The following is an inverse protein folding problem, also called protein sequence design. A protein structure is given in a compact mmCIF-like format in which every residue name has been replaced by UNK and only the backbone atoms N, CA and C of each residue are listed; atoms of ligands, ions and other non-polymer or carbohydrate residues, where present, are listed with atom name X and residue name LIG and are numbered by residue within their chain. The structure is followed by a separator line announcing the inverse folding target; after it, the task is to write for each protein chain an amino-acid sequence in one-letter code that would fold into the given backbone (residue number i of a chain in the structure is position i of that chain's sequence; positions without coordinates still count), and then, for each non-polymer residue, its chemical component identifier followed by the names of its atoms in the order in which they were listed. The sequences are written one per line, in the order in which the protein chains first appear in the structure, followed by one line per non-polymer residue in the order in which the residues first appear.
data_IF_932083631432
#
_entry.id   IF_932083631432
#
_cell.length_a   1.000
_cell.length_b   1.000
_cell.length_c   1.000
_cell.angle_alpha   90.00
_cell.angle_beta   90.00
_cell.angle_gamma   90.00
#
_symmetry.space_group_name_H-M   'P 1'
#
loop_
_entity.id
_entity.type
_entity.pdbx_description
1 polymer ?
#
# COMPACT_ATOMS: atom_id res chain seq x y z
N UNK A 1 8.75 13.34 -18.01
CA UNK A 1 8.95 13.45 -16.55
C UNK A 1 7.41 13.24 -15.66
N UNK A 2 7.45 12.12 -15.20
CA UNK A 2 6.32 11.97 -13.72
C UNK A 2 6.67 11.91 -12.71
N UNK A 3 6.25 12.85 -11.47
CA UNK A 3 6.47 12.97 -10.34
C UNK A 3 4.98 12.15 -9.78
N UNK A 4 5.58 10.86 -9.04
CA UNK A 4 4.54 10.53 -8.00
C UNK A 4 5.18 10.76 -6.54
N UNK A 5 4.27 10.47 -5.56
CA UNK A 5 4.46 10.70 -4.56
C UNK A 5 3.94 9.27 -3.35
N UNK A 6 4.50 8.59 -2.90
CA UNK A 6 5.14 7.31 -2.16
C UNK A 6 4.47 7.57 -0.59
N UNK A 7 2.82 7.63 -0.19
CA UNK A 7 2.33 7.04 1.28
C UNK A 7 2.43 5.99 1.89
N UNK A 8 2.71 5.31 2.36
CA UNK A 8 2.48 4.23 3.46
C UNK A 8 1.71 4.34 4.77
N UNK A 9 1.53 3.26 5.56
CA UNK A 9 1.38 3.08 6.67
C UNK A 9 0.81 4.30 7.39
N UNK A 10 -0.46 5.03 7.08
CA UNK A 10 -1.34 6.59 7.71
C UNK A 10 -1.56 6.06 8.32
N UNK A 11 -2.47 4.53 9.26
CA UNK A 11 -3.03 4.57 9.98
C UNK A 11 -4.21 4.90 10.58
N UNK A 12 -5.25 5.64 9.90
CA UNK A 12 -5.77 6.06 10.17
C UNK A 12 -6.75 5.75 11.65
N UNK A 13 -6.87 6.48 12.54
CA UNK A 13 -7.80 5.93 13.59
C UNK A 13 -8.74 7.21 14.58
N UNK A 14 -10.25 6.30 14.55
CA UNK A 14 -11.04 7.22 14.94
C UNK A 14 -11.68 7.59 16.69
N UNK A 15 -11.77 8.44 17.07
CA UNK A 15 -11.94 7.90 18.66
C UNK A 15 -13.08 6.91 18.64
N UNK A 16 -12.71 6.12 19.65
CA UNK A 16 -13.63 5.10 20.09
C UNK A 16 -15.11 5.88 20.77
N UNK A 17 -15.41 6.87 20.89
CA UNK A 17 -16.11 7.55 21.45
C UNK A 17 -17.16 7.85 20.39
N UNK A 18 -16.59 8.38 19.07
CA UNK A 18 -17.39 8.08 17.66
C UNK A 18 -17.77 7.15 17.11
N UNK A 19 -17.26 5.56 17.88
CA UNK A 19 -17.92 4.43 17.83
C UNK A 19 -19.23 3.77 18.09
N UNK A 20 -20.17 3.43 17.49
CA UNK A 20 -20.72 2.13 18.38
C UNK A 20 -20.04 1.03 19.13
N UNK A 21 -20.18 0.88 19.81
CA UNK A 21 -19.46 -0.17 20.72
C UNK A 21 -19.73 -1.82 19.91
N UNK A 22 -20.95 -1.69 19.00
CA UNK A 22 -20.63 -2.74 18.18
C UNK A 22 -20.67 -3.28 16.43
N UNK A 23 -19.88 -1.99 16.29
CA UNK A 23 -19.47 -1.71 14.62
C UNK A 23 -18.22 -2.56 14.26
N UNK A 24 -17.44 -2.84 15.20
CA UNK A 24 -16.17 -4.05 14.91
C UNK A 24 -16.19 -5.55 15.12
N UNK A 25 -17.41 -5.49 16.07
CA UNK A 25 -17.76 -6.87 15.95
C UNK A 25 -16.71 -7.98 17.34
N UNK A 26 -16.84 -9.08 17.40
CA UNK A 26 -15.66 -9.56 18.12
C UNK A 26 -14.64 -9.83 17.58
N UNK A 27 -13.88 -9.12 16.22
CA UNK A 27 -13.27 -9.86 15.19
C UNK A 27 -12.06 -8.25 15.56
N UNK A 28 -12.97 -7.14 15.83
CA UNK A 28 -12.39 -6.70 16.39
C UNK A 28 -11.56 -6.19 17.31
N UNK A 29 -11.91 -7.26 18.50
CA UNK A 29 -11.09 -7.20 19.66
C UNK A 29 -9.59 -7.38 19.86
N UNK A 30 -9.11 -8.08 19.04
CA UNK A 30 -7.41 -8.03 18.88
C UNK A 30 -7.01 -6.67 18.54
N UNK A 31 -7.54 -6.37 17.31
CA UNK A 31 -6.94 -4.88 17.11
C UNK A 31 -7.01 -3.33 18.12
N UNK A 32 -8.20 -3.57 19.04
CA UNK A 32 -8.43 -2.74 20.36
C UNK A 32 -7.63 -3.15 21.04
N UNK A 33 -7.32 -4.45 21.61
CA UNK A 33 -6.35 -4.63 22.38
C UNK A 33 -5.16 -4.17 22.08
N UNK A 34 -4.31 -4.22 21.36
CA UNK A 34 -3.50 -3.51 20.05
C UNK A 34 -3.05 -2.13 20.30
N UNK A 35 -4.35 -1.69 20.25
CA UNK A 35 -4.81 0.04 19.67
C UNK A 35 -4.56 0.27 21.84
N UNK A 36 -5.41 -0.66 22.67
CA UNK A 36 -5.61 0.12 24.02
C UNK A 36 -4.11 -0.41 24.53
N UNK A 37 -4.10 -1.78 24.82
CA UNK A 37 -2.81 -2.41 25.32
C UNK A 37 -1.76 -2.17 25.31
N UNK A 38 -1.46 -1.97 24.00
CA UNK A 38 0.09 -2.19 23.76
C UNK A 38 0.24 -0.45 23.32
N UNK A 39 -0.17 0.55 23.83
CA UNK A 39 -0.03 1.73 23.74
C UNK A 39 0.22 2.62 22.59
N UNK A 40 -0.36 1.68 21.46
CA UNK A 40 -0.42 1.94 19.40
C UNK A 40 -1.05 3.65 19.36
N UNK A 41 -2.75 3.72 20.29
CA UNK A 41 -2.87 5.48 20.42
C UNK A 41 -2.22 6.17 21.07
N UNK A 42 -0.88 6.29 21.52
CA UNK A 42 -0.28 7.14 22.06
C UNK A 42 1.22 7.29 20.69
N UNK A 43 1.07 6.26 19.90
CA UNK A 43 2.05 6.54 18.40
C UNK A 43 1.13 7.44 17.36
N UNK A 44 0.11 7.30 17.17
CA UNK A 44 -1.01 7.71 16.32
C UNK A 44 -2.11 9.09 17.09
N UNK A 45 -1.22 9.71 18.28
CA UNK A 45 -1.96 10.36 18.64
C UNK A 45 -1.98 11.72 17.50
N UNK A 46 -3.13 12.66 17.48
CA UNK A 46 -3.43 13.79 16.16
C UNK A 46 -3.12 12.98 15.22
N UNK A 47 -2.91 12.09 14.50
CA UNK A 47 -2.69 11.31 13.28
C UNK A 47 -3.44 12.10 12.09
N UNK A 48 -4.90 12.65 12.64
CA UNK A 48 -6.04 13.31 11.35
C UNK A 48 -4.95 14.60 10.91
N UNK A 49 -4.68 15.43 11.82
CA UNK A 49 -3.77 16.85 11.75
C UNK A 49 -2.41 16.30 11.35
N UNK A 50 -1.89 15.52 11.33
CA UNK A 50 -0.74 15.23 10.62
C UNK A 50 -0.72 14.39 9.31
N UNK A 51 -1.94 13.48 9.00
CA UNK A 51 -2.57 13.11 7.81
C UNK A 51 -2.72 14.17 6.67
N UNK A 52 -3.18 15.57 7.27
CA UNK A 52 -3.78 16.67 6.42
C UNK A 52 -2.69 17.22 6.43
N UNK A 53 -1.72 17.95 7.29
CA UNK A 53 -0.20 18.27 7.02
C UNK A 53 0.50 17.25 5.82
N UNK A 54 0.27 16.31 5.93
CA UNK A 54 0.81 15.27 5.27
C UNK A 54 0.70 15.22 3.94
N UNK A 55 -1.10 15.51 3.42
CA UNK A 55 -1.14 15.58 2.11
C UNK A 55 -0.82 17.17 1.67
N UNK A 56 -1.25 18.31 2.74
CA UNK A 56 -0.34 19.09 1.88
C UNK A 56 1.12 19.22 1.31
N UNK A 57 1.65 18.67 2.94
CA UNK A 57 3.33 19.08 1.89
C UNK A 57 3.52 18.08 0.79
N UNK A 58 2.78 16.86 0.52
CA UNK A 58 3.15 16.06 -0.93
C UNK A 58 2.17 16.69 -1.78
N UNK A 59 1.30 17.63 -1.83
CA UNK A 59 0.00 18.23 -2.98
C UNK A 59 1.38 19.06 -3.32
N UNK A 60 2.24 19.81 -2.46
CA UNK A 60 3.02 21.13 -2.28
C UNK A 60 4.40 20.80 -3.56
N UNK A 61 4.66 19.46 -3.28
CA UNK A 61 5.32 18.60 -5.04
C UNK A 61 4.90 18.76 -5.95
N UNK A 62 3.71 19.14 -6.44
CA UNK A 62 2.92 19.56 -7.58
C UNK A 62 2.60 17.44 -8.39
N UNK A 63 2.62 16.72 -7.24
CA UNK A 63 2.66 14.85 -8.16
C UNK A 63 1.59 14.64 -8.90
N UNK A 64 1.78 14.32 -10.42
CA UNK A 64 1.05 13.64 -11.27
C UNK A 64 -0.23 12.23 -10.85
N UNK A 65 0.33 11.82 -9.78
CA UNK A 65 -0.38 10.67 -9.09
C UNK A 65 0.01 10.61 -7.64
N UNK A 66 -0.32 9.62 -6.63
CA UNK A 66 -0.30 9.87 -5.32
C UNK A 66 -0.26 8.16 -5.11
N UNK A 67 0.41 7.42 -4.46
CA UNK A 67 0.71 5.77 -4.12
C UNK A 67 0.34 5.75 -2.82
N UNK A 68 -0.62 5.06 -2.26
CA UNK A 68 -1.39 4.66 -0.98
C UNK A 68 -0.66 3.14 -0.40
N UNK A 69 0.38 2.84 -0.04
CA UNK A 69 0.56 1.59 -0.33
C UNK A 69 -0.10 0.65 1.29
N UNK A 70 -1.32 0.71 1.47
CA UNK A 70 -1.62 -0.26 2.57
C UNK A 70 -1.59 0.37 4.02
N UNK A 71 -2.54 -0.25 4.64
CA UNK A 71 -2.29 0.51 6.23
C UNK A 71 -2.85 1.73 6.63
N UNK A 72 -4.22 2.05 5.80
CA UNK A 72 -4.46 3.34 5.91
C UNK A 72 -5.12 3.65 7.20
N UNK A 73 -6.01 2.71 7.44
CA UNK A 73 -6.54 2.36 8.36
C UNK A 73 -6.12 1.78 10.27
N UNK A 74 -6.68 1.74 10.99
CA UNK A 74 -5.98 0.88 12.15
C UNK A 74 -6.80 -0.11 12.34
N UNK A 75 -8.12 -0.73 12.22
CA UNK A 75 -9.08 -1.53 12.33
C UNK A 75 -9.46 -2.00 10.95
N UNK A 76 -9.83 -1.14 9.68
CA UNK A 76 -10.36 -1.71 8.92
C UNK A 76 -11.99 -1.44 8.81
N UNK A 77 -12.43 -0.45 9.72
CA UNK A 77 -14.04 -0.40 9.13
C UNK A 77 -14.42 0.49 8.35
N UNK A 78 -15.48 0.33 8.35
CA UNK A 78 -16.33 1.19 6.93
C UNK A 78 -16.09 3.04 7.63
N UNK A 79 -15.92 3.39 8.70
CA UNK A 79 -16.29 4.83 9.43
C UNK A 79 -14.60 5.18 9.14
N UNK A 80 -13.74 4.46 9.55
CA UNK A 80 -12.22 4.40 9.00
C UNK A 80 -12.04 4.79 7.71
N UNK A 81 -12.12 3.55 6.66
CA UNK A 81 -12.39 4.08 5.70
C UNK A 81 -12.92 5.51 4.55
N UNK A 82 -13.96 5.70 5.62
CA UNK A 82 -15.04 6.75 4.90
C UNK A 82 -14.23 7.79 5.20
N UNK A 83 -13.62 7.75 6.39
CA UNK A 83 -12.38 9.46 6.62
C UNK A 83 -11.34 9.20 5.76
N UNK A 84 -10.73 8.14 5.23
CA UNK A 84 -9.67 7.95 4.68
C UNK A 84 -10.16 8.60 3.09
N UNK A 85 -11.32 8.20 2.45
CA UNK A 85 -11.67 8.82 1.05
C UNK A 85 -12.13 10.23 1.07
N UNK A 86 -12.86 10.84 2.59
CA UNK A 86 -12.66 12.23 3.02
C UNK A 86 -11.25 12.94 2.72
N UNK A 87 -10.67 12.66 3.50
CA UNK A 87 -9.16 12.91 3.14
C UNK A 87 -8.42 13.12 2.05
N UNK A 88 -8.61 12.17 1.26
CA UNK A 88 -8.37 11.98 -0.15
C UNK A 88 -9.34 12.33 -1.12
N UNK A 89 -10.27 13.27 -1.02
CA UNK A 89 -11.32 13.28 -1.85
C UNK A 89 -11.05 13.98 -3.19
N UNK A 90 -10.23 15.04 -2.90
CA UNK A 90 -9.69 16.01 -4.20
C UNK A 90 -9.03 14.35 -4.92
N UNK A 91 -8.11 14.38 -4.80
CA UNK A 91 -7.15 12.73 -5.42
C UNK A 91 -7.86 11.87 -5.95
N UNK A 92 -8.97 11.50 -5.10
CA UNK A 92 -10.25 10.46 -5.96
C UNK A 92 -10.78 11.16 -6.87
N UNK A 93 -10.98 12.00 -6.74
CA UNK A 93 -12.32 12.91 -8.12
C UNK A 93 -11.37 13.27 -9.03
N UNK A 94 -10.29 12.97 -8.94
CA UNK A 94 -9.16 13.79 -10.09
C UNK A 94 -8.66 12.22 -11.05
N UNK A 95 -8.92 10.82 -10.02
CA UNK A 95 -8.42 9.71 -10.59
C UNK A 95 -6.79 9.66 -10.42
N UNK A 96 -5.89 10.44 -9.17
CA UNK A 96 -4.81 10.70 -9.05
C UNK A 96 -4.31 9.75 -8.01
N UNK A 97 -5.41 9.15 -7.44
CA UNK A 97 -5.28 8.27 -6.40
C UNK A 97 -4.52 6.52 -6.33
N UNK A 98 -3.90 6.05 -6.49
CA UNK A 98 -4.07 4.05 -6.24
C UNK A 98 -3.71 4.35 -4.97
N UNK A 99 -4.87 2.88 -4.25
CA UNK A 99 -4.62 2.48 -3.28
C UNK A 99 -4.65 0.66 -3.09
N UNK A 100 -4.00 0.20 -2.03
CA UNK A 100 -4.14 -1.04 -2.04
C UNK A 100 -4.08 -1.42 -0.47
N UNK A 101 -4.54 -2.60 -0.11
CA UNK A 101 -4.40 -2.76 1.55
C UNK A 101 -3.70 -3.12 1.90
N UNK A 102 -3.43 -2.82 3.63
CA UNK A 102 -2.62 -3.49 4.32
C UNK A 102 -3.73 -4.42 5.18
N UNK A 103 -2.03 -4.93 6.05
CA UNK A 103 -2.95 -5.80 7.25
C UNK A 103 -3.70 -5.48 8.04
N UNK A 104 -3.94 -3.81 8.31
CA UNK A 104 -4.80 -3.37 9.49
C UNK A 104 -5.53 -2.99 8.92
N UNK A 105 -5.39 -3.08 7.35
CA UNK A 105 -7.00 -2.50 6.41
C UNK A 105 -8.55 -3.79 6.37
N UNK A 106 -7.59 -5.24 6.94
CA UNK A 106 -7.94 -6.68 7.35
C UNK A 106 -8.37 -6.98 8.16
N UNK A 107 -8.51 -6.22 9.95
CA UNK A 107 -8.92 -6.85 10.76
C UNK A 107 -10.14 -7.19 11.10
N UNK A 108 -11.02 -6.00 11.15
CA UNK A 108 -12.66 -6.51 10.68
C UNK A 108 -13.35 -6.86 9.69
N UNK A 109 -12.40 -7.32 8.22
CA UNK A 109 -12.76 -7.54 7.25
C UNK A 109 -12.93 -9.17 7.34
N UNK A 110 -13.88 -9.80 6.31
CA UNK A 110 -14.22 -11.28 6.66
C UNK A 110 -14.25 -11.53 4.56
N UNK A 111 -14.20 -12.73 4.46
CA UNK A 111 -14.20 -12.79 3.23
C UNK A 111 -15.08 -12.82 2.11
N UNK A 112 -16.18 -12.66 2.90
CA UNK A 112 -17.52 -12.08 2.13
C UNK A 112 -17.84 -11.10 1.96
N UNK A 113 -17.12 -10.43 3.63
CA UNK A 113 -17.82 -8.85 3.26
C UNK A 113 -16.66 -7.88 2.28
N UNK A 114 -15.64 -8.05 2.44
CA UNK A 114 -14.86 -7.62 1.41
C UNK A 114 -14.97 -5.71 1.51
N UNK A 115 -14.99 -5.57 2.78
CA UNK A 115 -15.01 -4.10 2.88
C UNK A 115 -14.15 -3.07 1.93
N UNK A 116 -12.47 -3.39 1.91
CA UNK A 116 -11.78 -2.65 1.15
C UNK A 116 -12.02 -2.56 -0.24
N UNK A 117 -12.35 -3.49 -0.56
CA UNK A 117 -12.82 -3.36 -2.08
C UNK A 117 -13.85 -2.79 -2.34
N UNK A 118 -14.92 -2.87 -1.30
CA UNK A 118 -16.32 -2.11 -1.37
C UNK A 118 -15.87 -0.93 -1.47
N UNK A 119 -14.87 -0.26 -0.42
CA UNK A 119 -15.16 1.12 -0.11
C UNK A 119 -14.23 1.64 -1.13
N UNK A 120 -13.10 1.02 -2.10
CA UNK A 120 -12.23 1.91 -2.94
C UNK A 120 -12.47 0.85 -4.71
N UNK A 121 -13.93 0.09 -4.74
CA UNK A 121 -14.25 -0.44 -6.03
C UNK A 121 -13.69 0.65 -7.20
N UNK A 122 -13.93 1.83 -6.92
CA UNK A 122 -13.36 2.74 -8.32
C UNK A 122 -12.10 2.86 -8.61
N UNK A 123 -11.10 2.64 -7.33
CA UNK A 123 -10.01 2.64 -7.70
C UNK A 123 -9.23 1.57 -7.67
N UNK A 124 -10.10 -0.17 -7.36
CA UNK A 124 -9.58 -0.71 -7.81
C UNK A 124 -9.82 -1.77 -9.62
N UNK A 125 -10.26 -0.90 -10.29
CA UNK A 125 -10.65 -0.95 -11.16
C UNK A 125 -9.26 -1.26 -12.50
N UNK A 126 -9.43 -2.34 -12.98
CA UNK A 126 -8.05 -2.72 -13.71
C UNK A 126 -8.29 -2.51 -15.27
N UNK A 127 -7.19 -1.84 -15.72
CA UNK A 127 -7.37 -2.24 -17.50
C UNK A 127 -6.82 -3.26 -17.72
N UNK A 128 -6.44 -4.23 -17.27
CA UNK A 128 -6.12 -5.48 -18.00
C UNK A 128 -6.96 -6.64 -16.53
N UNK A 129 -8.61 -6.66 -17.03
CA UNK A 129 -9.43 -7.33 -15.80
C UNK A 129 -8.92 -8.79 -16.06
N UNK A 130 -8.29 -9.64 -17.13
CA UNK A 130 -8.70 -10.59 -17.88
C UNK A 130 -7.14 -11.33 -16.88
N UNK A 131 -6.59 -10.61 -15.98
CA UNK A 131 -5.42 -10.75 -15.18
C UNK A 131 -5.20 -10.87 -14.38
N UNK A 132 -7.48 -10.36 -13.57
CA UNK A 132 -7.40 -10.33 -12.13
C UNK A 132 -7.71 -11.56 -11.28
N UNK A 133 -8.06 -11.56 -10.85
CA UNK A 133 -8.68 -12.74 -9.58
C UNK A 133 -10.27 -12.01 -8.94
N UNK A 134 -10.75 -12.92 -8.75
CA UNK A 134 -12.46 -12.38 -8.31
C UNK A 134 -12.27 -11.46 -7.11
N UNK A 135 -11.46 -10.79 -6.42
CA UNK A 135 -11.18 -9.77 -5.54
C UNK A 135 -10.35 -8.69 -6.37
N UNK A 136 -10.39 -8.61 -7.89
CA UNK A 136 -9.77 -7.43 -8.80
C UNK A 136 -8.16 -7.18 -8.75
N UNK A 137 -7.85 -8.04 -7.86
CA UNK A 137 -6.05 -8.47 -7.93
C UNK A 137 -4.93 -9.28 -9.01
N UNK A 138 -4.50 -9.51 -9.57
CA UNK A 138 -3.69 -7.53 -9.99
C UNK A 138 -4.00 -6.64 -10.56
N UNK A 139 -4.69 -5.82 -10.16
CA UNK A 139 -4.88 -4.19 -10.54
C UNK A 139 -4.03 -3.65 -11.69
N UNK A 140 -4.36 -3.20 -13.10
CA UNK A 140 -3.71 -2.81 -13.99
C UNK A 140 -3.85 -0.76 -13.71
N UNK A 141 -2.97 -0.12 -13.73
CA UNK A 141 -3.46 1.04 -13.91
C UNK A 141 -2.71 1.43 -14.53
N UNK A 142 -2.74 2.57 -16.02
CA UNK A 142 -2.30 3.01 -17.05
C UNK A 142 -2.04 4.74 -17.02
N UNK A 143 -0.59 5.14 -16.51
CA UNK A 143 -0.72 6.57 -16.53
C UNK A 143 -0.16 6.92 -17.49
N UNK A 144 -1.11 7.89 -18.57
CA UNK A 144 -0.16 7.94 -19.87
C UNK A 144 -0.17 6.83 -20.91
N UNK A 145 1.23 7.33 -21.54
CA UNK A 145 2.27 6.50 -22.26
C UNK A 145 3.36 5.63 -21.33
N UNK A 146 3.79 6.41 -20.47
CA UNK A 146 4.74 6.26 -20.04
C UNK A 146 4.91 5.38 -19.01
N UNK A 147 3.98 5.04 -17.60
CA UNK A 147 3.87 4.77 -16.97
C UNK A 147 2.73 3.40 -16.42
N UNK A 148 3.14 2.35 -15.71
CA UNK A 148 2.29 1.19 -15.27
C UNK A 148 1.94 1.08 -13.85
N UNK A 149 1.04 0.77 -13.07
CA UNK A 149 0.99 0.61 -11.89
C UNK A 149 0.09 -0.58 -11.81
N UNK A 150 0.72 -1.79 -11.14
CA UNK A 150 0.69 -3.19 -10.91
C UNK A 150 -0.13 -3.12 -9.43
N UNK A 151 -0.95 -2.91 -8.77
CA UNK A 151 -1.67 -3.17 -7.25
C UNK A 151 -1.54 -4.64 -7.27
N UNK A 152 -1.10 -5.23 -6.07
CA UNK A 152 -0.81 -6.52 -5.56
C UNK A 152 -1.69 -6.31 -4.22
N UNK A 153 -2.40 -7.68 -3.80
CA UNK A 153 -3.19 -7.81 -2.55
C UNK A 153 -2.03 -8.94 -1.28
N UNK A 154 -1.11 -7.94 -0.66
CA UNK A 154 -0.41 -9.74 -0.43
C UNK A 154 -1.02 -10.00 1.17
N UNK A 155 -2.31 -8.98 1.98
CA UNK A 155 -2.92 -9.91 2.76
C UNK A 155 -3.51 -11.00 3.00
N UNK A 156 -4.10 -11.51 4.61
CA UNK A 156 -4.32 -12.57 4.42
C UNK A 156 -5.97 -12.47 5.35
N UNK A 157 -6.95 -13.02 4.69
CA UNK A 157 -7.96 -13.26 5.98
C UNK A 157 -8.36 -14.13 5.75
N UNK A 158 -8.69 -14.74 7.02
CA UNK A 158 -9.47 -15.88 7.60
C UNK A 158 -10.28 -15.77 8.45
N UNK A 159 -10.93 -16.92 8.93
CA UNK A 159 -12.47 -16.99 9.65
C UNK A 159 -12.08 -16.54 10.83
N UNK A 160 -10.62 -16.86 11.50
CA UNK A 160 -10.13 -16.89 12.64
C UNK A 160 -9.36 -15.38 13.19
N UNK A 161 -9.31 -14.34 12.21
CA UNK A 161 -8.82 -13.41 12.21
C UNK A 161 -7.97 -12.75 11.45
N UNK A 162 -6.97 -12.06 11.78
CA UNK A 162 -5.77 -10.73 10.63
C UNK A 162 -4.46 -11.82 10.66
N UNK A 163 -4.07 -11.48 9.66
CA UNK A 163 -2.21 -12.26 10.17
C UNK A 163 -1.70 -10.81 9.75
N UNK A 164 -0.81 -10.81 10.77
CA UNK A 164 0.72 -9.43 10.25
C UNK A 164 1.32 -9.62 8.85
N UNK A 165 1.50 -11.17 8.53
CA UNK A 165 2.28 -11.48 7.79
C UNK A 165 1.87 -11.78 6.15
N UNK A 166 2.00 -11.18 5.31
CA UNK A 166 1.17 -11.26 4.28
C UNK A 166 1.94 -12.37 3.12
N UNK A 167 0.90 -12.75 2.15
CA UNK A 167 1.22 -13.87 1.07
C UNK A 167 0.43 -13.51 0.07
N UNK A 168 1.01 -13.51 -1.26
CA UNK A 168 0.35 -13.80 -2.69
C UNK A 168 -0.49 -14.94 -2.85
N UNK A 169 0.65 -15.87 -2.85
CA UNK A 169 0.26 -17.20 -3.11
C UNK A 169 0.64 -17.30 -4.89
N UNK A 170 0.21 -18.65 -5.29
CA UNK A 170 0.81 -18.94 -6.55
C UNK A 170 -0.47 -18.10 -7.85
N UNK A 171 -0.96 -18.30 -7.36
CA UNK A 171 -2.10 -17.59 -8.16
C UNK A 171 -2.33 -16.12 -8.74
N UNK A 172 -1.62 -15.27 -7.97
CA UNK A 172 -1.60 -13.94 -7.93
C UNK A 172 -0.42 -14.11 -8.36
N UNK A 173 0.79 -14.98 -8.21
CA UNK A 173 2.08 -14.30 -8.71
C UNK A 173 2.21 -14.73 -10.05
N UNK A 174 1.73 -15.86 -10.35
CA UNK A 174 1.76 -16.32 -12.13
C UNK A 174 0.73 -15.41 -12.70
N UNK A 175 -0.49 -14.90 -12.27
CA UNK A 175 -1.43 -13.46 -12.92
C UNK A 175 -0.33 -12.57 -12.67
N UNK A 176 0.17 -12.39 -11.92
CA UNK A 176 1.75 -10.57 -12.37
C UNK A 176 2.72 -10.90 -13.12
N UNK A 177 3.42 -12.56 -13.44
CA UNK A 177 4.00 -12.71 -14.21
C UNK A 177 3.10 -12.79 -15.90
N UNK A 178 2.28 -12.61 -15.97
CA UNK A 178 1.14 -12.83 -17.21
C UNK A 178 1.21 -11.00 -17.46
N UNK A 179 0.37 -10.51 -16.06
CA UNK A 179 0.66 -8.73 -16.56
C UNK A 179 2.15 -8.16 -16.67
N UNK A 180 3.28 -8.50 -16.21
CA UNK A 180 4.37 -7.94 -16.92
C UNK A 180 5.07 -8.07 -17.92
N UNK A 181 4.84 -9.88 -18.62
CA UNK A 181 4.44 -9.90 -20.18
C UNK A 181 3.44 -9.74 -21.19
N UNK A 182 2.97 -8.39 -20.59
CA UNK A 182 1.51 -8.05 -21.55
C UNK A 182 2.47 -7.57 -22.53
N UNK A 183 2.03 -7.11 -23.70
CA UNK A 183 2.21 -5.67 -24.71
C UNK A 183 1.78 -4.75 -24.62
N UNK A 184 0.73 -4.38 -23.60
CA UNK A 184 0.59 -2.69 -23.30
C UNK A 184 1.09 -2.69 -21.96
N UNK A 185 2.39 -3.06 -21.44
CA UNK A 185 3.10 -2.62 -20.85
C UNK A 185 4.54 -2.42 -21.46
N UNK A 186 4.67 -3.06 -22.52
CA UNK A 186 6.01 -3.00 -23.16
C UNK A 186 5.96 -1.23 -23.40
N UNK A 187 7.72 -0.63 -23.01
CA UNK A 187 7.58 0.66 -23.24
C UNK A 187 7.47 1.40 -22.29
N UNK A 188 6.67 1.25 -20.85
CA UNK A 188 6.23 1.99 -19.88
C UNK A 188 7.67 1.14 -18.94
N UNK A 189 7.44 2.53 -17.85
CA UNK A 189 8.07 2.17 -16.55
C UNK A 189 6.95 1.63 -15.82
N UNK A 190 7.10 0.57 -15.21
CA UNK A 190 6.61 -0.49 -14.40
C UNK A 190 7.13 -0.11 -12.68
N UNK A 191 5.61 0.18 -12.06
CA UNK A 191 5.68 0.04 -10.94
C UNK A 191 5.03 -0.81 -10.05
N UNK A 192 5.38 -1.91 -9.69
CA UNK A 192 4.46 -2.76 -8.54
C UNK A 192 4.44 -2.30 -6.92
N UNK A 193 3.01 -2.47 -6.97
CA UNK A 193 2.78 -1.43 -6.02
C UNK A 193 2.05 -3.36 -4.52
N UNK A 194 2.82 -3.33 -3.30
CA UNK A 194 2.60 -4.48 -2.29
C UNK A 194 2.92 -3.49 -0.98
N UNK A 195 1.96 -3.97 -0.17
CA UNK A 195 1.98 -3.86 1.34
C UNK A 195 3.22 -4.62 1.69
N UNK A 196 3.62 -6.08 1.95
CA UNK A 196 4.50 -6.50 2.28
C UNK A 196 6.06 -6.69 1.56
N UNK A 197 6.96 -6.26 1.36
CA UNK A 197 7.68 -6.51 1.32
C UNK A 197 8.68 -7.43 0.13
N UNK A 198 9.11 -7.90 -0.92
CA UNK A 198 10.32 -8.32 -0.62
C UNK A 198 11.42 -8.49 0.01
N UNK A 199 12.10 -7.54 0.76
CA UNK A 199 12.76 -7.65 1.51
C UNK A 199 12.59 -6.82 2.72
N UNK A 200 13.03 -6.40 4.01
CA UNK A 200 13.36 -5.96 4.86
C UNK A 200 14.29 -4.38 4.83
N UNK A 201 14.55 -4.00 5.58
CA UNK A 201 15.23 -2.88 5.62
C UNK A 201 16.56 -3.51 5.69
N UNK A 202 17.14 -4.45 6.14
CA UNK A 202 18.49 -5.00 5.83
C UNK A 202 18.91 -5.21 4.59
N UNK A 203 17.70 -5.79 3.59
CA UNK A 203 17.89 -5.67 2.15
C UNK A 203 17.97 -7.75 2.29
N UNK A 204 17.57 -7.94 3.08
CA UNK A 204 17.41 -9.67 3.45
C UNK A 204 15.74 -10.02 3.00
N UNK A 205 16.02 -11.59 2.56
CA UNK A 205 14.67 -12.05 2.36
C UNK A 205 14.14 -12.61 3.65
N UNK A 206 14.62 -11.91 4.75
CA UNK A 206 13.59 -12.90 6.32
C UNK A 206 12.35 -12.17 6.21
N UNK A 207 11.52 -12.91 6.54
CA UNK A 207 10.06 -12.58 6.32
C UNK A 207 9.61 -12.09 8.15
N UNK A 208 10.37 -12.06 9.12
CA UNK A 208 10.45 -11.39 10.09
C UNK A 208 10.71 -9.72 10.04
N UNK A 209 11.57 -9.39 9.20
CA UNK A 209 11.47 -8.02 8.41
C UNK A 209 10.63 -7.42 7.47
N UNK A 210 10.36 -8.57 6.08
CA UNK A 210 9.69 -7.54 5.30
C UNK A 210 8.44 -8.48 5.58
N UNK A 211 8.03 -8.82 6.66
CA UNK A 211 6.39 -9.83 6.55
C UNK A 211 5.71 -10.74 5.53
N UNK A 212 6.84 -11.17 4.46
CA UNK A 212 5.86 -11.43 3.10
C UNK A 212 6.54 -13.14 3.28
N UNK A 213 5.73 -14.13 3.16
CA UNK A 213 6.10 -15.56 3.53
C UNK A 213 6.66 -16.23 1.61
N UNK A 214 6.44 -15.72 0.98
CA UNK A 214 6.64 -16.13 -0.45
C UNK A 214 7.45 -15.13 -1.03
N UNK A 215 7.96 -14.16 -0.31
CA UNK A 215 9.42 -13.16 -0.93
C UNK A 215 10.30 -13.56 -2.04
N UNK A 216 10.48 -14.82 -1.72
CA UNK A 216 11.79 -15.53 -2.62
C UNK A 216 10.74 -15.64 -3.95
N UNK A 217 9.83 -16.22 -3.96
CA UNK A 217 8.81 -16.87 -5.52
C UNK A 217 8.63 -15.41 -5.91
N UNK A 218 8.39 -14.46 -4.83
CA UNK A 218 7.73 -12.78 -5.88
C UNK A 218 9.26 -12.59 -6.41
N UNK A 219 10.04 -12.70 -5.80
CA UNK A 219 11.50 -12.14 -6.33
C UNK A 219 11.61 -12.77 -7.22
N UNK A 220 11.68 -14.00 -7.93
CA UNK A 220 11.98 -14.52 -8.75
C UNK A 220 10.63 -14.15 -9.96
N UNK A 221 9.74 -13.43 -10.04
CA UNK A 221 8.71 -12.95 -10.72
C UNK A 221 9.30 -11.47 -11.78
N UNK A 222 9.77 -11.27 -10.47
CA UNK A 222 10.31 -9.62 -11.01
C UNK A 222 11.93 -9.67 -11.53
N UNK A 223 12.28 -10.91 -11.10
CA UNK A 223 13.97 -11.12 -11.81
C UNK A 223 13.96 -11.26 -13.10
N UNK A 224 15.18 -10.30 -13.98
CA UNK A 224 15.23 -9.71 -15.25
C UNK A 224 14.38 -8.56 -15.64
N UNK A 225 13.26 -8.21 -14.96
CA UNK A 225 12.24 -7.58 -15.38
C UNK A 225 13.09 -5.70 -15.03
N UNK A 226 12.67 -4.53 -15.52
CA UNK A 226 12.69 -3.09 -15.66
C UNK A 226 11.55 -3.04 -14.58
N UNK A 227 11.34 -3.26 -13.54
CA UNK A 227 10.36 -3.03 -12.06
C UNK A 227 10.67 -2.62 -11.17
N UNK A 228 10.10 -1.57 -10.54
CA UNK A 228 9.76 -0.96 -9.52
C UNK A 228 9.25 -1.33 -8.43
N UNK A 229 9.71 -1.10 -7.18
CA UNK A 229 8.81 -2.00 -6.31
C UNK A 229 8.75 -0.86 -5.19
N UNK A 230 7.13 -1.04 -4.97
CA UNK A 230 6.65 0.24 -3.68
C UNK A 230 5.86 -0.16 -2.68
N UNK A 231 6.47 -0.55 -1.18
CA UNK A 231 5.66 -0.85 -0.46
C UNK A 231 5.74 -0.37 0.74
N UNK A 232 5.14 -0.96 1.81
CA UNK A 232 4.94 -0.32 3.62
C UNK A 232 5.34 -1.15 4.34
N UNK A 233 4.25 -1.73 4.80
CA UNK A 233 4.57 -2.27 6.03
C UNK A 233 6.15 -2.16 7.52
N UNK A 234 7.21 -2.49 7.24
CA UNK A 234 8.15 -2.19 8.24
C UNK A 234 8.10 -1.17 8.94
N UNK A 235 7.35 0.15 8.62
CA UNK A 235 7.30 1.54 9.26
C UNK A 235 8.54 2.18 8.81
N UNK A 236 9.73 1.21 8.17
CA UNK A 236 11.34 2.13 7.76
C UNK A 236 11.10 2.97 6.46
N UNK A 237 11.34 3.61 6.29
CA UNK A 237 12.01 4.52 4.89
C UNK A 237 13.36 3.95 4.64
N UNK A 238 13.60 3.46 3.37
CA UNK A 238 14.72 2.82 2.79
C UNK A 238 14.34 2.50 1.00
N UNK A 239 15.65 2.57 0.47
CA UNK A 239 15.46 2.15 -0.86
C UNK A 239 17.07 1.42 -1.02
N UNK A 240 16.47 0.19 -1.49
CA UNK A 240 17.61 -0.91 -2.09
C UNK A 240 17.32 -0.85 -3.25
N UNK A 241 18.90 -0.91 -4.05
CA UNK A 241 19.28 -0.79 -5.30
C UNK A 241 19.51 -2.31 -6.00
N UNK A 242 18.90 -2.74 -6.64
CA UNK A 242 19.27 -4.33 -7.41
C UNK A 242 18.64 -5.16 -6.32
N UNK A 243 18.07 -5.22 -5.89
CA UNK A 243 17.33 -5.88 -4.66
C UNK A 243 16.25 -6.74 -4.75
N UNK A 244 16.52 -7.92 -4.47
CA UNK A 244 14.74 -8.60 -4.22
C UNK A 244 14.03 -9.17 -6.03
N UNK A 245 15.10 -9.18 -6.58
CA UNK A 245 14.89 -8.88 -8.12
C UNK A 245 14.39 -7.89 -8.54
N UNK A 246 13.97 -7.11 -8.33
CA UNK A 246 13.92 -5.49 -9.26
C UNK A 246 15.27 -4.52 -8.54
N UNK A 247 15.09 -3.59 -10.02
CA UNK A 247 16.33 -2.83 -9.95
C UNK A 247 15.79 -1.85 -9.04
N UNK A 248 14.74 -1.58 -8.34
CA UNK A 248 14.46 -0.33 -7.30
C UNK A 248 13.41 -0.92 -6.39
N UNK A 249 13.60 -0.95 -5.12
CA UNK A 249 12.57 -1.02 -3.80
C UNK A 249 12.22 -0.60 -2.60
N UNK A 250 11.18 0.33 -2.93
CA UNK A 250 11.30 1.27 -1.59
C UNK A 250 10.31 1.00 -0.73
N UNK A 251 10.69 1.15 0.65
CA UNK A 251 10.17 0.64 1.46
C UNK A 251 9.49 2.32 2.06
N UNK A 252 7.88 2.49 2.49
CA UNK A 252 7.42 3.88 2.11
C UNK A 252 7.63 4.30 3.89
N UNK A 253 7.87 3.31 4.36
CA UNK A 253 7.62 3.93 5.86
C UNK A 253 6.62 4.22 6.33
N UNK A 254 6.26 4.57 8.15
CA UNK A 254 4.62 5.19 8.27
C UNK A 254 5.05 6.55 7.70
N UNK A 255 4.09 7.18 7.41
CA UNK A 255 3.98 8.45 6.75
C UNK A 255 3.18 9.47 8.08
N UNK A 256 3.17 8.57 9.37
CA UNK A 256 2.66 9.47 10.21
C UNK A 256 3.60 9.27 11.35
N UNK A 257 3.82 8.29 11.83
CA UNK A 257 4.51 7.76 12.84
C UNK A 257 5.28 8.81 13.46
N UNK A 258 5.20 9.60 14.15
CA UNK A 258 6.28 10.41 15.23
C UNK A 258 7.27 11.37 13.94
N UNK A 259 8.51 10.99 14.42
CA UNK A 259 9.85 11.00 13.74
C UNK A 259 10.11 10.61 12.55
N UNK A 260 9.47 9.39 11.92
CA UNK A 260 9.44 8.68 10.93
C UNK A 260 8.57 9.21 9.67
N UNK A 261 7.80 9.95 10.27
CA UNK A 261 6.70 10.57 9.20
C UNK A 261 7.02 11.53 8.34
N UNK A 262 6.61 11.08 6.86
CA UNK A 262 6.63 11.59 5.82
C UNK A 262 6.55 10.82 4.70
N UNK A 263 7.49 10.90 3.38
CA UNK A 263 6.93 10.48 2.21
C UNK A 263 8.21 9.97 1.58
N UNK A 264 7.68 9.15 0.35
CA UNK A 264 9.16 9.48 -1.20
C UNK A 264 8.22 10.34 -2.18
N UNK A 265 9.23 11.03 -2.85
CA UNK A 265 8.77 11.91 -4.40
C UNK A 265 9.72 10.85 -5.20
N UNK A 266 9.34 10.20 -6.23
CA UNK A 266 9.61 9.65 -7.17
C UNK A 266 9.28 10.46 -8.52
N UNK A 267 10.43 11.03 -8.71
CA UNK A 267 10.64 11.24 -10.09
C UNK A 267 10.91 10.02 -11.59
N UNK A 268 9.95 10.06 -12.14
CA UNK A 268 10.11 9.16 -13.59
C UNK A 268 9.69 9.42 -14.47
N UNK A 269 11.01 9.15 -15.71
CA UNK A 269 10.72 9.25 -16.95
C UNK A 269 10.39 7.87 -18.20
N UNK A 270 10.07 8.14 -18.99
CA UNK A 270 10.03 6.71 -20.09
C UNK A 270 11.57 6.11 -19.67
N UNK A 271 11.30 4.61 -18.91
CA UNK A 271 12.03 3.43 -18.97
C UNK A 271 13.05 3.82 -17.74
N UNK A 272 13.05 4.55 -16.97
CA UNK A 272 14.06 4.96 -15.35
C UNK A 272 13.47 5.91 -14.82
N UNK A 273 13.80 5.38 -13.33
CA UNK A 273 13.66 5.94 -12.35
C UNK A 273 14.89 7.22 -12.29
N UNK A 274 14.31 8.68 -12.36
CA UNK A 274 15.20 9.80 -12.91
C UNK A 274 15.94 10.15 -11.09
N UNK A 275 14.81 10.17 -10.22
CA UNK A 275 15.54 10.85 -8.83
C UNK A 275 14.14 10.03 -7.79
N UNK A 276 14.97 9.62 -6.48
CA UNK A 276 14.22 9.51 -5.53
C UNK A 276 14.43 10.15 -4.15
N UNK A 277 13.38 11.37 -3.29
CA UNK A 277 13.61 11.93 -2.53
C UNK A 277 12.67 11.57 -1.55
N UNK A 278 13.60 11.61 -0.36
CA UNK A 278 12.60 11.66 0.83
C UNK A 278 12.35 12.54 1.69
N UNK A 279 11.34 12.82 1.76
CA UNK A 279 10.14 13.82 2.43
C UNK A 279 9.81 13.79 4.35
N UNK A 280 10.77 13.98 4.95
CA UNK A 280 10.15 14.08 6.46
C UNK A 280 9.33 15.09 6.57
N UNK A 281 8.45 14.66 7.24
CA UNK A 281 6.86 15.84 7.84
C UNK A 281 7.25 16.37 8.51
N UNK A 282 7.85 16.45 9.77
CA UNK A 282 8.96 17.70 10.58
C UNK A 282 9.42 18.29 9.67
#
# INVERSE_FOLDING_TARGET
MTRLVHLSDIHLQIDWRERSLWSSGWRGAPGRFELHGLGRLHRFHGVHDRIRRLIDKALGREPQHVLLTGDLTALGDEVEFAHVRSLFAPLLAEGRLTVIPGNHDRYTDTPRARVFERMFAGELKSELPEHADARGYPFVKLLGKRLALVGLDSTRVNSWGHYVVGRFGPKQLNSLSRVLDDARLAGRTVLVLTHHGPAGPSGTFDWRESGLLDAAHFSRVLRGRDVIVAHGHSHHRYWHRASAGAPHTFGGGSSTEGARAGFWQLDIDTHRLLEATAHPLA
#
